data_IF_004055434911
#
_entry.id   IF_004055434911
#
_cell.length_a   1.000
_cell.length_b   1.000
_cell.length_c   1.000
_cell.angle_alpha   90.00
_cell.angle_beta   90.00
_cell.angle_gamma   90.00
#
_symmetry.space_group_name_H-M   'P 1'
#
loop_
_entity.id
_entity.type
_entity.pdbx_description
1 polymer ?
#
# COMPACT_ATOMS: atom_id res chain seq x y z
N UNK A 1 -26.08 -9.96 18.11
CA UNK A 1 -25.65 -11.55 17.76
C UNK A 1 -26.45 -12.37 16.89
N UNK A 2 -27.69 -12.09 16.33
CA UNK A 2 -28.20 -12.60 15.53
C UNK A 2 -27.30 -12.54 14.06
N UNK A 3 -27.53 -11.07 13.92
CA UNK A 3 -26.63 -11.09 12.53
C UNK A 3 -25.37 -11.63 12.39
N UNK A 4 -24.47 -11.77 13.11
CA UNK A 4 -23.30 -12.24 13.74
C UNK A 4 -23.61 -14.37 12.98
N UNK A 5 -24.29 -14.48 13.78
CA UNK A 5 -25.13 -16.09 13.90
C UNK A 5 -25.40 -16.34 11.93
N UNK A 6 -26.40 -15.74 11.39
CA UNK A 6 -26.58 -15.66 10.13
C UNK A 6 -25.07 -15.90 8.96
N UNK A 7 -24.29 -14.67 9.70
CA UNK A 7 -22.71 -14.53 8.92
C UNK A 7 -22.44 -15.93 8.78
N UNK A 8 -22.17 -16.15 10.28
CA UNK A 8 -21.41 -17.64 10.60
C UNK A 8 -22.19 -18.81 9.95
N UNK A 9 -23.51 -18.72 9.61
CA UNK A 9 -24.49 -19.83 8.79
C UNK A 9 -23.30 -20.16 7.95
N UNK A 10 -23.08 -18.76 6.68
CA UNK A 10 -22.90 -18.67 5.79
C UNK A 10 -21.14 -19.03 5.08
N UNK A 11 -21.15 -18.71 6.18
CA UNK A 11 -19.40 -18.65 6.15
C UNK A 11 -18.78 -19.76 6.08
N UNK A 12 -18.12 -20.45 4.88
CA UNK A 12 -16.80 -21.95 4.57
C UNK A 12 -16.52 -21.77 6.27
N UNK A 13 -16.22 -22.95 6.09
CA UNK A 13 -15.16 -23.79 7.56
C UNK A 13 -14.17 -22.88 6.91
N UNK A 14 -12.74 -22.26 8.13
CA UNK A 14 -11.86 -21.72 8.17
C UNK A 14 -11.45 -20.28 7.29
N UNK A 15 -13.51 -19.39 7.11
CA UNK A 15 -13.50 -18.67 6.95
C UNK A 15 -13.60 -17.53 7.79
N UNK A 16 -13.44 -16.23 7.92
CA UNK A 16 -12.95 -15.49 8.96
C UNK A 16 -14.17 -14.44 9.31
N UNK A 17 -14.32 -13.31 9.85
CA UNK A 17 -15.36 -12.83 10.51
C UNK A 17 -14.07 -11.44 10.63
N UNK A 18 -14.33 -10.15 10.54
CA UNK A 18 -13.63 -9.07 11.41
C UNK A 18 -14.91 -8.01 12.06
N UNK A 19 -14.66 -7.40 13.18
CA UNK A 19 -15.58 -6.94 13.50
C UNK A 19 -15.09 -5.43 14.20
N UNK A 20 -14.92 -4.48 13.66
CA UNK A 20 -14.48 -3.13 14.03
C UNK A 20 -15.66 -2.86 14.66
N UNK A 21 -15.31 -2.17 16.34
CA UNK A 21 -15.85 -1.72 17.21
C UNK A 21 -14.92 -0.15 17.84
N UNK A 22 -16.10 0.89 18.22
CA UNK A 22 -15.20 1.43 19.29
C UNK A 22 -15.73 1.28 20.23
N UNK A 23 -14.96 1.41 21.21
CA UNK A 23 -15.53 1.00 22.99
C UNK A 23 -16.16 2.64 23.36
N UNK A 24 -17.70 2.65 24.09
CA UNK A 24 -18.33 3.46 24.37
C UNK A 24 -17.53 4.29 25.89
N UNK A 25 -16.86 5.39 26.12
CA UNK A 25 -16.55 6.19 26.98
C UNK A 25 -17.75 6.75 27.54
N UNK A 26 -18.56 6.12 28.22
CA UNK A 26 -19.70 5.74 29.39
C UNK A 26 -19.70 6.07 30.30
N UNK A 27 -20.41 6.54 31.50
CA UNK A 27 -20.34 6.27 32.71
C UNK A 27 -20.94 5.34 33.10
N UNK A 28 -21.02 4.20 33.42
CA UNK A 28 -19.52 3.50 33.52
C UNK A 28 -19.07 3.15 32.03
N UNK A 29 -17.49 3.06 31.52
CA UNK A 29 -17.23 2.96 30.21
C UNK A 29 -17.68 1.50 30.23
N UNK A 30 -17.87 0.99 28.95
CA UNK A 30 -17.99 -0.14 28.49
C UNK A 30 -17.19 -0.69 27.24
N UNK A 31 -16.65 -1.62 27.68
CA UNK A 31 -15.70 -2.30 26.40
C UNK A 31 -16.63 -3.04 25.38
N UNK A 32 -17.24 -2.62 24.16
CA UNK A 32 -18.14 -3.25 23.32
C UNK A 32 -17.06 -4.27 22.86
N UNK A 33 -15.78 -4.12 22.62
CA UNK A 33 -14.65 -5.57 21.79
C UNK A 33 -15.08 -6.62 22.69
N UNK A 34 -15.17 -6.47 24.37
CA UNK A 34 -15.14 -7.49 25.15
C UNK A 34 -16.63 -8.16 25.09
N UNK A 35 -17.42 -7.36 24.50
CA UNK A 35 -18.85 -7.96 24.51
C UNK A 35 -18.86 -8.45 22.77
N UNK A 36 -17.86 -7.82 21.98
CA UNK A 36 -18.05 -9.13 20.81
C UNK A 36 -16.94 -10.17 20.99
N UNK A 37 -16.17 -10.24 21.57
CA UNK A 37 -15.58 -11.28 22.08
C UNK A 37 -16.05 -12.27 22.47
N UNK A 38 -16.84 -12.34 23.24
CA UNK A 38 -17.79 -12.71 24.25
C UNK A 38 -18.66 -13.57 23.12
N UNK A 39 -19.28 -12.62 22.15
CA UNK A 39 -20.43 -13.04 21.59
C UNK A 39 -19.87 -14.30 20.30
N UNK A 40 -18.67 -13.88 20.02
CA UNK A 40 -18.29 -14.68 18.45
C UNK A 40 -17.89 -15.87 18.97
N UNK A 41 -16.64 -15.73 20.01
CA UNK A 41 -16.21 -17.10 21.31
C UNK A 41 -16.69 -17.66 21.88
N UNK A 42 -17.60 -17.37 22.96
CA UNK A 42 -18.43 -18.11 23.34
C UNK A 42 -19.94 -18.53 23.23
N UNK A 43 -20.61 -17.67 22.70
CA UNK A 43 -21.83 -17.92 21.74
C UNK A 43 -21.78 -18.56 20.39
N UNK A 44 -21.30 -18.33 19.76
CA UNK A 44 -21.00 -18.88 18.59
C UNK A 44 -19.84 -19.57 17.95
N UNK A 45 -19.19 -20.03 19.05
CA UNK A 45 -17.96 -20.82 18.86
C UNK A 45 -17.00 -20.64 17.91
N UNK A 46 -16.76 -19.42 17.61
CA UNK A 46 -15.87 -19.30 16.92
C UNK A 46 -14.48 -19.39 17.71
N UNK A 47 -13.64 -19.42 16.73
CA UNK A 47 -11.68 -19.29 17.03
C UNK A 47 -11.39 -17.78 16.78
N UNK A 48 -11.21 -17.38 18.32
CA UNK A 48 -10.46 -15.59 18.03
C UNK A 48 -9.09 -16.07 17.26
N UNK A 49 -8.74 -14.73 16.42
CA UNK A 49 -7.17 -15.05 15.78
C UNK A 49 -6.45 -13.58 16.77
N UNK A 50 -6.88 -13.00 16.92
CA UNK A 50 -6.86 -11.51 17.57
C UNK A 50 -7.21 -10.69 17.19
N UNK A 51 -6.88 -9.44 18.13
CA UNK A 51 -7.47 -8.22 17.59
C UNK A 51 -6.30 -7.04 17.10
N UNK A 52 -6.98 -6.08 16.30
CA UNK A 52 -6.19 -5.24 15.59
C UNK A 52 -6.84 -4.03 16.71
N UNK A 53 -5.72 -3.27 17.23
CA UNK A 53 -5.76 -1.25 17.80
C UNK A 53 -5.82 -0.59 16.04
N UNK A 54 -6.72 -0.16 15.95
CA UNK A 54 -6.89 0.83 14.39
C UNK A 54 -6.67 2.25 15.75
N UNK A 55 -5.54 2.83 15.36
CA UNK A 55 -5.33 4.20 15.27
C UNK A 55 -6.02 5.53 14.61
N UNK A 56 -6.75 5.93 14.90
CA UNK A 56 -7.60 7.32 13.95
C UNK A 56 -6.35 8.44 13.77
N UNK A 57 -5.58 8.46 14.72
CA UNK A 57 -4.77 9.65 14.42
C UNK A 57 -3.40 10.06 15.40
N UNK A 58 -2.65 10.91 14.78
CA UNK A 58 -1.45 11.22 15.50
C UNK A 58 -1.44 12.54 16.53
N UNK A 59 -1.55 11.91 17.99
CA UNK A 59 -1.49 13.41 18.87
C UNK A 59 -2.95 13.48 19.42
N UNK A 60 -3.43 14.91 19.55
CA UNK A 60 -4.29 14.95 20.56
C UNK A 60 -5.68 15.82 19.75
N UNK A 61 -5.90 15.02 18.73
CA UNK A 61 -6.91 15.67 18.09
C UNK A 61 -8.02 14.95 18.38
N UNK A 62 -8.41 14.22 19.79
CA UNK A 62 -9.71 13.68 20.00
C UNK A 62 -10.51 14.55 20.64
N UNK A 63 -11.77 14.26 21.05
CA UNK A 63 -12.44 14.94 21.99
C UNK A 63 -11.60 15.43 22.94
N UNK A 64 -12.47 17.07 23.43
CA UNK A 64 -12.15 17.99 24.41
C UNK A 64 -12.47 17.25 25.80
N UNK A 65 -13.39 16.97 25.77
CA UNK A 65 -13.90 16.15 26.54
C UNK A 65 -12.83 15.93 27.79
N UNK A 66 -12.02 16.75 28.23
CA UNK A 66 -10.79 16.13 29.28
C UNK A 66 -11.33 16.09 30.58
N UNK A 67 -12.29 15.76 31.34
CA UNK A 67 -13.03 15.89 32.81
C UNK A 67 -12.66 17.46 33.64
N UNK A 68 -11.60 16.54 34.80
CA UNK A 68 -11.07 17.68 35.77
C UNK A 68 -9.75 17.48 34.95
N UNK A 69 -9.41 18.82 33.93
CA UNK A 69 -8.34 19.49 33.38
C UNK A 69 -7.30 19.50 34.48
N UNK A 70 -5.80 19.00 34.53
CA UNK A 70 -4.60 18.96 35.35
C UNK A 70 -5.12 18.41 36.61
N UNK A 71 -5.79 17.75 36.97
CA UNK A 71 -6.99 17.73 38.35
C UNK A 71 -6.86 15.93 38.62
N UNK A 72 -6.97 15.60 39.15
CA UNK A 72 -6.96 14.39 39.78
C UNK A 72 -7.89 13.91 40.39
N UNK A 73 -9.11 14.46 40.21
CA UNK A 73 -10.62 14.57 40.66
C UNK A 73 -11.37 13.60 39.84
N UNK A 74 -11.25 13.75 38.64
CA UNK A 74 -12.23 13.16 37.15
C UNK A 74 -11.46 13.07 36.05
N UNK A 75 -10.24 12.91 35.95
CA UNK A 75 -9.44 12.42 34.20
C UNK A 75 -10.41 12.10 33.19
N UNK A 76 -10.37 12.01 31.96
CA UNK A 76 -11.26 11.35 31.24
C UNK A 76 -10.27 10.97 30.28
N UNK A 77 -10.50 9.24 30.03
CA UNK A 77 -9.05 9.11 28.50
C UNK A 77 -10.38 9.93 27.55
N UNK A 78 -9.25 10.05 26.71
CA UNK A 78 -9.96 9.91 25.01
C UNK A 78 -9.77 8.90 24.35
N UNK A 79 -11.11 8.32 23.61
CA UNK A 79 -10.45 7.43 22.22
C UNK A 79 -10.14 7.60 21.14
N UNK A 80 -8.65 7.37 20.83
CA UNK A 80 -8.16 7.62 19.59
C UNK A 80 -8.47 6.14 18.82
N UNK A 81 -8.52 5.31 19.50
CA UNK A 81 -8.61 4.08 18.82
C UNK A 81 -10.04 3.22 18.73
N UNK A 82 -9.99 2.09 17.37
CA UNK A 82 -11.11 1.45 17.96
C UNK A 82 -9.97 -0.22 17.15
N UNK A 83 -11.22 -1.11 17.90
CA UNK A 83 -10.65 -2.26 17.80
C UNK A 83 -11.45 -3.37 16.92
N UNK A 84 -10.52 -3.79 16.05
CA UNK A 84 -10.84 -5.24 14.72
C UNK A 84 -10.94 -6.32 15.38
N UNK A 85 -12.17 -6.94 16.14
CA UNK A 85 -11.37 -8.92 17.20
C UNK A 85 -12.03 -9.02 15.76
N UNK A 86 -10.91 -9.95 15.58
CA UNK A 86 -10.50 -10.99 14.38
C UNK A 86 -11.40 -12.49 14.61
N UNK A 87 -11.71 -13.57 14.22
CA UNK A 87 -12.25 -14.74 14.38
C UNK A 87 -12.74 -15.61 12.94
N UNK A 88 -12.22 -16.97 13.18
CA UNK A 88 -12.40 -18.07 12.25
C UNK A 88 -13.49 -19.05 12.38
N UNK A 89 -14.42 -19.50 11.84
CA UNK A 89 -14.96 -20.49 11.79
C UNK A 89 -14.21 -22.00 11.72
N UNK A 90 -14.27 -22.78 13.32
CA UNK A 90 -14.43 -23.85 12.94
C UNK A 90 -12.47 -24.63 13.16
N UNK A 91 -11.83 -23.51 12.06
CA UNK A 91 -10.80 -24.00 11.98
C UNK A 91 -9.45 -22.69 12.26
N UNK A 92 -8.52 -22.64 12.23
CA UNK A 92 -7.64 -21.27 11.69
C UNK A 92 -6.99 -21.45 10.53
N UNK A 93 -6.60 -22.46 9.68
CA UNK A 93 -6.41 -22.25 8.25
C UNK A 93 -7.78 -22.53 6.92
N UNK A 94 -7.22 -22.40 5.74
CA UNK A 94 -8.65 -22.74 4.93
C UNK A 94 -8.79 -24.15 4.63
N UNK A 95 -10.16 -24.22 4.55
CA UNK A 95 -10.67 -25.35 4.40
C UNK A 95 -9.93 -25.89 3.16
N UNK A 96 -9.54 -25.96 2.50
CA UNK A 96 -9.12 -26.34 1.03
C UNK A 96 -7.59 -25.75 0.95
N UNK A 97 -6.50 -25.76 0.54
CA UNK A 97 -5.48 -26.09 0.20
C UNK A 97 -5.29 -25.44 -1.55
N UNK A 98 -4.22 -23.89 -1.09
CA UNK A 98 -4.19 -23.59 -2.10
C UNK A 98 -4.42 -24.66 -3.59
N UNK A 99 -3.38 -25.15 -3.60
CA UNK A 99 -3.14 -26.72 -4.99
C UNK A 99 -4.80 -27.18 -5.05
N UNK A 100 -5.59 -27.52 -3.85
CA UNK A 100 -6.69 -28.19 -3.92
C UNK A 100 -7.53 -27.18 -4.33
N UNK A 101 -7.62 -25.80 -4.20
CA UNK A 101 -8.39 -24.94 -4.83
C UNK A 101 -8.27 -24.62 -6.48
N UNK A 102 -6.99 -24.37 -6.86
CA UNK A 102 -6.47 -24.37 -8.13
C UNK A 102 -7.03 -25.77 -8.89
N UNK A 103 -7.36 -26.92 -8.07
CA UNK A 103 -7.48 -28.42 -9.00
C UNK A 103 -8.72 -27.79 -8.94
N UNK A 104 -9.62 -27.42 -8.09
CA UNK A 104 -11.20 -27.19 -7.90
C UNK A 104 -11.41 -26.02 -8.88
N UNK A 105 -10.75 -25.35 -9.45
CA UNK A 105 -10.72 -24.03 -10.20
C UNK A 105 -11.86 -23.27 -9.19
N UNK A 106 -11.38 -23.11 -8.26
CA UNK A 106 -12.11 -22.07 -7.27
C UNK A 106 -10.86 -20.97 -7.25
N UNK A 107 -10.73 -19.48 -6.55
CA UNK A 107 -9.98 -18.52 -6.14
C UNK A 107 -9.21 -18.85 -5.35
N UNK A 108 -7.34 -18.85 -6.00
CA UNK A 108 -6.59 -19.40 -5.24
C UNK A 108 -5.24 -18.23 -4.94
N UNK A 109 -5.49 -16.93 -5.95
CA UNK A 109 -3.93 -16.36 -6.13
C UNK A 109 -4.34 -14.92 -5.08
N UNK A 110 -3.28 -14.86 -4.07
CA UNK A 110 -2.96 -13.77 -3.29
C UNK A 110 -2.67 -12.52 -4.30
N UNK A 111 -3.14 -11.21 -3.59
CA UNK A 111 -2.73 -9.79 -4.03
C UNK A 111 -2.08 -9.24 -3.23
N UNK A 112 -1.72 -9.94 -1.74
CA UNK A 112 -0.99 -9.13 -1.08
C UNK A 112 0.55 -9.15 -1.02
N UNK A 113 1.20 -7.66 -1.24
CA UNK A 113 2.47 -7.85 -1.37
C UNK A 113 3.05 -8.65 -0.10
N UNK A 114 4.38 -8.71 -0.06
CA UNK A 114 5.49 -8.92 1.44
C UNK A 114 5.36 -8.03 2.05
N UNK A 115 6.02 -6.92 1.55
CA UNK A 115 5.78 -5.27 2.24
C UNK A 115 4.30 -5.29 3.28
N UNK A 116 3.04 -5.19 2.06
CA UNK A 116 2.14 -4.83 2.67
C UNK A 116 1.47 -6.01 3.92
N UNK A 117 1.84 -7.30 3.59
CA UNK A 117 1.81 -8.73 4.31
C UNK A 117 2.60 -8.31 5.58
N UNK A 118 3.52 -7.49 6.12
CA UNK A 118 4.67 -7.56 6.98
C UNK A 118 3.62 -6.36 7.77
N UNK A 119 2.95 -5.49 7.42
CA UNK A 119 2.37 -4.57 8.08
C UNK A 119 1.05 -4.87 8.64
N UNK A 120 0.57 -5.30 7.61
CA UNK A 120 -1.43 -5.81 8.00
C UNK A 120 -0.75 -6.86 8.95
N UNK A 121 0.20 -7.69 9.28
CA UNK A 121 0.12 -8.94 10.24
C UNK A 121 0.75 -7.69 11.83
N UNK A 122 0.32 -7.11 11.97
CA UNK A 122 1.00 -6.04 13.05
C UNK A 122 -0.36 -5.80 13.35
N UNK A 123 -0.58 -5.95 14.63
CA UNK A 123 -1.76 -5.96 16.03
C UNK A 123 -2.07 -3.88 16.12
N UNK A 124 -1.12 -3.34 15.44
CA UNK A 124 -1.42 -1.83 15.48
C UNK A 124 -1.22 -1.08 14.12
N UNK A 125 -2.62 -0.92 13.88
CA UNK A 125 -2.64 0.16 12.30
C UNK A 125 -2.93 1.57 12.72
N UNK A 126 -2.24 2.20 11.90
CA UNK A 126 -2.36 3.70 11.70
C UNK A 126 -2.99 3.91 10.55
N UNK A 127 -4.29 4.33 10.41
CA UNK A 127 -5.04 4.61 9.57
C UNK A 127 -5.41 5.73 9.99
N UNK A 128 -5.77 7.41 8.89
CA UNK A 128 -6.41 7.93 9.20
C UNK A 128 -7.65 8.28 9.05
N UNK A 129 -8.80 8.52 10.17
CA UNK A 129 -10.33 8.53 9.85
C UNK A 129 -11.10 8.88 8.94
N UNK A 130 -11.56 8.52 8.00
CA UNK A 130 -12.35 9.14 6.77
C UNK A 130 -13.47 10.11 7.13
N UNK A 131 -13.77 11.46 7.04
CA UNK A 131 -14.36 12.46 7.40
C UNK A 131 -15.88 12.27 6.61
N UNK A 132 -16.65 12.66 7.71
CA UNK A 132 -18.00 11.71 7.50
C UNK A 132 -19.00 12.64 6.41
N UNK A 133 -18.08 14.11 6.43
CA UNK A 133 -18.79 15.34 5.57
C UNK A 133 -18.07 14.93 3.84
N UNK A 134 -17.42 14.16 3.68
CA UNK A 134 -16.89 13.25 2.18
C UNK A 134 -17.90 12.48 1.63
N UNK A 135 -18.35 11.40 2.69
CA UNK A 135 -19.27 10.26 2.69
C UNK A 135 -20.47 10.21 2.91
N UNK A 136 -21.10 11.56 3.05
CA UNK A 136 -22.69 11.36 3.54
C UNK A 136 -23.09 10.36 4.57
N UNK A 137 -21.69 9.61 5.75
CA UNK A 137 -22.47 8.98 6.55
C UNK A 137 -21.85 9.26 8.30
N UNK A 138 -22.67 9.21 9.03
CA UNK A 138 -22.09 10.04 10.43
C UNK A 138 -20.63 9.57 10.75
N UNK A 139 -20.08 8.22 10.38
CA UNK A 139 -19.44 7.31 11.26
C UNK A 139 -18.52 6.23 10.07
N UNK A 140 -18.07 6.96 8.85
CA UNK A 140 -17.62 6.28 8.46
C UNK A 140 -16.07 5.77 8.62
N UNK A 141 -15.77 4.62 8.26
CA UNK A 141 -14.38 3.88 8.11
C UNK A 141 -13.36 4.35 6.97
N UNK A 142 -12.33 5.09 7.02
CA UNK A 142 -11.75 4.53 5.81
C UNK A 142 -11.84 3.02 4.67
N UNK A 143 -12.03 3.20 3.73
CA UNK A 143 -11.37 2.49 2.27
C UNK A 143 -10.05 1.18 2.87
N UNK A 144 -9.04 1.89 3.25
CA UNK A 144 -8.26 1.08 3.65
C UNK A 144 -8.56 -0.12 4.82
N UNK A 145 -9.31 0.14 5.94
CA UNK A 145 -9.37 -0.61 6.78
C UNK A 145 -9.93 -1.90 6.70
N UNK A 146 -11.04 -1.92 5.72
CA UNK A 146 -11.56 -3.51 5.52
C UNK A 146 -10.27 -3.51 4.43
N UNK A 147 -9.77 -3.30 3.37
CA UNK A 147 -8.95 -3.28 2.00
C UNK A 147 -7.45 -4.21 3.15
N UNK A 148 -6.93 -3.82 3.96
CA UNK A 148 -5.99 -4.39 4.58
C UNK A 148 -6.38 -5.78 4.91
N UNK A 149 -7.93 -5.65 5.43
CA UNK A 149 -8.21 -7.38 5.99
C UNK A 149 -8.83 -8.68 5.05
N UNK A 150 -9.30 -7.55 3.78
CA UNK A 150 -9.65 -8.03 2.68
C UNK A 150 -8.32 -8.97 1.80
N UNK A 151 -7.26 -8.18 1.62
CA UNK A 151 -5.76 -8.63 1.27
C UNK A 151 -5.32 -9.86 2.24
N UNK A 152 -4.98 -9.52 3.30
CA UNK A 152 -5.02 -10.54 4.09
C UNK A 152 -5.21 -12.43 4.60
N UNK A 153 -6.91 -12.19 4.07
CA UNK A 153 -7.68 -12.98 4.49
C UNK A 153 -7.74 -13.64 3.49
N UNK A 154 -8.36 -12.84 2.28
CA UNK A 154 -8.76 -13.34 0.87
C UNK A 154 -8.14 -13.50 0.02
N UNK A 155 -8.83 -14.57 -1.19
CA UNK A 155 -7.97 -14.69 -3.00
C UNK A 155 -8.77 -13.67 -3.48
N UNK A 156 -8.44 -13.12 -4.95
CA UNK A 156 -8.62 -12.96 -5.67
C UNK A 156 -10.30 -13.51 -6.16
N UNK A 157 -11.53 -13.00 -6.56
CA UNK A 157 -12.34 -13.38 -6.45
C UNK A 157 -13.25 -14.12 -5.79
N UNK A 158 -12.77 -13.81 -4.56
CA UNK A 158 -13.13 -14.53 -3.07
C UNK A 158 -14.83 -13.62 -2.85
N UNK A 159 -15.32 -14.57 -2.19
CA UNK A 159 -16.66 -13.59 -1.66
C UNK A 159 -16.64 -12.75 -0.39
N UNK A 160 -16.62 -11.32 -0.39
CA UNK A 160 -17.02 -10.67 0.68
C UNK A 160 -18.27 -10.23 1.20
N UNK A 161 -18.49 -10.52 2.28
CA UNK A 161 -19.93 -10.01 2.70
C UNK A 161 -19.62 -8.86 4.03
N UNK A 162 -20.48 -7.81 3.96
CA UNK A 162 -20.72 -6.76 5.08
C UNK A 162 -22.13 -6.33 5.30
N UNK A 163 -22.40 -6.85 6.41
CA UNK A 163 -24.10 -7.06 6.87
C UNK A 163 -24.75 -5.65 7.60
N UNK A 164 -23.77 -4.53 7.48
CA UNK A 164 -23.52 -3.42 8.32
C UNK A 164 -23.35 -2.61 7.17
N UNK A 165 -23.36 -2.23 5.67
CA UNK A 165 -22.80 -1.62 4.37
C UNK A 165 -22.56 -0.21 4.81
N UNK A 166 -23.70 0.47 5.29
CA UNK A 166 -23.61 1.90 5.65
C UNK A 166 -23.13 2.71 4.09
N UNK A 167 -21.92 3.15 3.68
CA UNK A 167 -21.54 4.00 2.87
C UNK A 167 -20.73 3.08 2.12
N UNK A 168 -20.82 1.92 2.08
CA UNK A 168 -20.02 0.84 1.08
C UNK A 168 -18.85 0.97 1.42
N UNK A 169 -17.96 1.42 1.99
CA UNK A 169 -16.43 1.03 2.27
C UNK A 169 -15.98 -0.38 2.14
N UNK A 170 -16.45 -1.20 2.66
CA UNK A 170 -15.93 -2.54 2.63
C UNK A 170 -15.93 -3.23 1.23
N UNK A 171 -17.43 -2.48 0.49
CA UNK A 171 -17.85 -3.26 -0.85
C UNK A 171 -16.46 -2.41 -1.71
N UNK A 172 -16.34 -0.92 -1.55
CA UNK A 172 -15.53 -0.48 -2.54
C UNK A 172 -13.74 -0.79 -2.12
N UNK A 173 -13.62 -1.13 -0.58
CA UNK A 173 -12.63 -2.32 -0.91
C UNK A 173 -12.21 -3.50 -1.97
N UNK A 174 -13.16 -4.05 -1.20
CA UNK A 174 -13.45 -5.63 -1.93
C UNK A 174 -13.33 -5.35 -3.80
N UNK A 175 -14.22 -4.13 -4.70
CA UNK A 175 -13.97 -4.19 -5.61
C UNK A 175 -12.50 -3.96 -6.02
N UNK A 176 -11.65 -2.53 -5.37
CA UNK A 176 -10.29 -2.41 -5.98
C UNK A 176 -9.37 -3.43 -5.45
N UNK A 177 -9.98 -4.63 -4.26
CA UNK A 177 -8.72 -5.71 -4.34
C UNK A 177 -8.86 -6.97 -5.46
N UNK A 178 -10.54 -6.89 -6.43
CA UNK A 178 -10.64 -7.77 -6.85
C UNK A 178 -11.62 -8.97 -6.22
N UNK A 179 -12.38 -8.73 -5.57
CA UNK A 179 -12.98 -9.36 -4.53
C UNK A 179 -13.82 -9.30 -5.37
N UNK A 180 -15.35 -10.11 -5.09
CA UNK A 180 -16.84 -10.26 -5.12
C UNK A 180 -17.30 -9.63 -3.70
N UNK A 181 -18.25 -8.64 -3.59
CA UNK A 181 -19.16 -7.74 -2.55
C UNK A 181 -20.01 -7.57 -2.55
N UNK A 182 -20.49 -8.52 -1.55
CA UNK A 182 -22.42 -8.31 -0.93
C UNK A 182 -22.23 -7.35 0.36
N UNK A 183 -23.26 -6.49 0.51
CA UNK A 183 -23.85 -5.80 1.59
C UNK A 183 -25.20 -5.76 1.75
N UNK A 184 -25.70 -5.45 2.94
CA UNK A 184 -26.78 -5.37 3.34
C UNK A 184 -27.03 -3.94 4.32
N UNK A 185 -28.27 -3.35 4.25
CA UNK A 185 -28.40 -2.44 5.17
C UNK A 185 -29.51 -1.69 5.44
N UNK A 186 -30.10 -1.50 6.28
CA UNK A 186 -31.38 -1.62 7.11
C UNK A 186 -31.83 -0.16 6.41
N UNK A 187 -31.00 0.97 6.25
CA UNK A 187 -31.79 2.16 5.62
C UNK A 187 -31.33 2.23 4.23
N UNK A 188 -32.46 2.26 3.28
CA UNK A 188 -32.47 2.03 1.61
C UNK A 188 -31.71 3.35 1.20
N UNK A 189 -31.88 4.43 1.86
CA UNK A 189 -30.78 5.83 1.72
C UNK A 189 -29.17 5.32 1.56
N UNK A 190 -28.62 4.53 2.72
CA UNK A 190 -27.55 3.86 2.72
C UNK A 190 -27.22 2.82 1.48
N UNK A 191 -27.85 2.19 1.23
CA UNK A 191 -27.86 1.15 0.18
C UNK A 191 -27.43 1.67 -1.13
N UNK A 192 -28.75 3.28 -1.48
CA UNK A 192 -28.55 4.05 -2.48
C UNK A 192 -27.36 4.34 -2.46
N UNK A 193 -26.99 5.24 -1.24
CA UNK A 193 -25.74 6.03 -1.45
C UNK A 193 -24.28 4.89 -1.71
N UNK A 194 -24.04 3.55 -1.41
CA UNK A 194 -23.69 2.76 -1.48
C UNK A 194 -23.36 2.32 -3.16
N UNK A 195 -24.46 2.11 -3.45
CA UNK A 195 -24.70 1.61 -5.07
C UNK A 195 -23.73 2.45 -6.17
N UNK A 196 -24.28 4.14 -5.55
CA UNK A 196 -23.65 5.20 -6.47
C UNK A 196 -21.80 5.27 -6.12
N UNK A 197 -21.53 4.92 -4.99
CA UNK A 197 -19.89 5.22 -5.36
C UNK A 197 -19.59 3.89 -5.48
N UNK A 198 -19.92 2.35 -5.81
CA UNK A 198 -19.39 1.62 -5.94
C UNK A 198 -19.70 1.87 -7.71
N UNK A 199 -20.92 2.88 -8.54
CA UNK A 199 -20.38 2.65 -9.58
C UNK A 199 -19.46 4.21 -10.13
N UNK A 200 -19.53 4.96 -9.83
CA UNK A 200 -18.22 5.98 -9.33
C UNK A 200 -17.28 5.10 -9.62
N UNK A 201 -16.70 3.98 -8.61
CA UNK A 201 -15.60 3.58 -8.45
C UNK A 201 -15.13 2.15 -9.58
N UNK A 202 -16.36 1.45 -10.20
CA UNK A 202 -15.87 0.94 -11.51
C UNK A 202 -15.68 1.83 -12.38
N UNK A 203 -16.53 3.04 -12.84
CA UNK A 203 -15.95 3.87 -14.00
C UNK A 203 -14.77 4.33 -13.23
N UNK A 204 -13.86 4.75 -12.42
CA UNK A 204 -13.10 4.85 -11.46
C UNK A 204 -11.96 3.89 -12.74
N UNK A 205 -12.11 2.30 -12.05
CA UNK A 205 -11.29 1.68 -12.99
C UNK A 205 -11.41 1.53 -13.91
N UNK A 206 -12.49 1.41 -14.60
CA UNK A 206 -12.56 1.00 -16.37
C UNK A 206 -11.78 2.49 -16.89
N UNK A 207 -11.77 3.41 -16.61
CA UNK A 207 -11.02 4.51 -17.39
C UNK A 207 -9.41 4.56 -16.86
N UNK A 208 -9.10 3.90 -15.73
CA UNK A 208 -7.49 3.69 -15.53
C UNK A 208 -7.08 2.38 -16.32
N UNK A 209 -8.46 1.61 -16.90
CA UNK A 209 -7.76 0.47 -17.77
C UNK A 209 -7.45 1.10 -19.22
N UNK A 210 -6.11 0.65 -19.45
CA UNK A 210 -5.74 1.23 -20.99
C UNK A 210 -6.38 0.02 -21.33
N UNK A 211 -6.34 0.32 -22.76
CA UNK A 211 -6.84 -0.57 -24.10
C UNK A 211 -6.03 -1.54 -24.01
N UNK A 212 -5.16 -1.47 -23.96
CA UNK A 212 -3.78 -2.53 -23.41
C UNK A 212 -3.69 -3.90 -23.17
N UNK A 213 -4.46 -3.47 -21.49
CA UNK A 213 -4.84 -4.37 -20.48
C UNK A 213 -6.37 -4.99 -21.08
N UNK A 214 -7.26 -4.43 -21.94
CA UNK A 214 -8.41 -5.08 -21.91
C UNK A 214 -7.50 -6.55 -22.92
N UNK A 215 -6.82 -6.26 -24.26
CA UNK A 215 -6.16 -6.90 -24.41
C UNK A 215 -5.37 -8.20 -24.21
N UNK A 216 -4.26 -8.03 -22.89
CA UNK A 216 -3.73 -9.37 -22.23
C UNK A 216 -4.50 -10.20 -21.82
N UNK A 217 -6.13 -9.92 -21.46
CA UNK A 217 -6.72 -11.03 -20.81
C UNK A 217 -7.40 -11.61 -22.21
N UNK A 218 -7.25 -11.60 -23.37
CA UNK A 218 -7.70 -12.28 -24.50
C UNK A 218 -6.44 -12.77 -25.47
N UNK A 219 -5.42 -12.52 -24.96
CA UNK A 219 -3.76 -13.32 -26.30
C UNK A 219 -2.27 -12.88 -25.32
N UNK A 220 -1.70 -13.58 -25.18
CA UNK A 220 -0.33 -13.82 -24.79
C UNK A 220 0.50 -12.77 -25.57
N UNK A 221 1.13 -11.64 -25.68
CA UNK A 221 2.06 -11.02 -26.66
C UNK A 221 1.72 -9.97 -26.66
N UNK A 222 2.21 -8.80 -26.82
CA UNK A 222 3.09 -7.80 -27.67
C UNK A 222 2.36 -6.71 -27.19
N UNK A 223 3.38 -5.62 -26.83
CA UNK A 223 3.22 -4.35 -26.58
C UNK A 223 3.69 -3.53 -27.66
N UNK A 224 2.49 -2.86 -28.55
CA UNK A 224 2.91 -1.97 -29.15
C UNK A 224 2.37 -0.46 -29.02
N UNK A 225 3.06 0.37 -28.86
CA UNK A 225 3.35 1.78 -29.01
C UNK A 225 1.89 2.39 -28.00
N UNK A 226 2.53 3.21 -27.11
CA UNK A 226 1.59 4.27 -26.23
C UNK A 226 1.66 4.36 -25.11
N UNK A 227 2.87 4.93 -24.83
CA UNK A 227 3.91 4.84 -23.12
C UNK A 227 2.77 5.15 -22.02
N UNK A 228 2.69 4.53 -20.97
CA UNK A 228 2.26 4.96 -19.91
C UNK A 228 2.16 6.31 -19.48
N UNK A 229 3.26 7.48 -20.02
CA UNK A 229 3.10 8.74 -20.09
C UNK A 229 2.54 9.76 -20.91
N UNK A 230 2.14 8.88 -21.98
CA UNK A 230 2.27 10.21 -22.80
C UNK A 230 0.58 11.44 -22.78
N UNK A 231 0.18 11.02 -21.63
CA UNK A 231 -1.07 12.05 -20.81
C UNK A 231 -0.19 12.91 -20.10
N UNK A 232 1.04 13.27 -19.33
CA UNK A 232 1.92 13.60 -18.18
C UNK A 232 2.37 15.04 -18.44
N UNK A 233 2.36 15.49 -20.49
CA UNK A 233 2.82 16.68 -20.56
C UNK A 233 1.83 17.82 -20.63
N UNK A 234 2.30 18.14 -19.67
CA UNK A 234 1.56 19.89 -19.27
C UNK A 234 2.25 20.87 -18.57
N UNK A 235 2.67 22.24 -18.70
CA UNK A 235 3.40 22.88 -18.82
C UNK A 235 3.40 23.28 -17.16
N UNK A 236 4.30 23.31 -16.76
CA UNK A 236 4.82 24.28 -14.69
C UNK A 236 3.49 24.70 -13.93
N UNK A 237 3.55 24.18 -13.05
CA UNK A 237 2.50 24.52 -11.79
C UNK A 237 1.71 23.28 -11.58
N UNK A 238 1.09 22.82 -12.65
CA UNK A 238 0.31 21.72 -11.94
C UNK A 238 0.51 20.11 -11.76
N UNK A 239 2.43 20.03 -12.05
CA UNK A 239 2.51 18.93 -11.85
C UNK A 239 2.70 18.00 -10.57
N UNK A 240 2.41 18.89 -9.16
CA UNK A 240 2.25 18.09 -7.86
C UNK A 240 0.52 17.70 -8.35
N UNK A 241 -0.38 18.21 -8.33
CA UNK A 241 -1.64 17.75 -8.67
C UNK A 241 -1.74 16.40 -9.68
N UNK A 242 -1.28 16.24 -10.87
CA UNK A 242 -1.33 15.53 -11.81
C UNK A 242 -0.78 14.22 -11.01
N UNK A 243 0.49 14.65 -10.51
CA UNK A 243 1.38 12.98 -10.29
C UNK A 243 0.49 12.57 -8.91
N UNK A 244 -0.41 13.69 -7.93
CA UNK A 244 -1.12 13.01 -6.82
C UNK A 244 -2.32 12.25 -7.60
N UNK A 245 -3.41 12.78 -8.79
CA UNK A 245 -4.54 12.13 -9.31
C UNK A 245 -3.59 10.60 -10.28
N UNK A 246 -2.48 10.44 -10.64
CA UNK A 246 -1.71 9.45 -10.84
C UNK A 246 -1.76 8.45 -9.92
N UNK A 247 -1.05 9.11 -8.65
CA UNK A 247 -0.55 8.16 -7.65
C UNK A 247 -2.04 7.36 -7.26
N UNK A 248 -2.84 8.42 -7.26
CA UNK A 248 -4.52 7.83 -6.44
C UNK A 248 -5.07 6.92 -7.46
N UNK A 249 -5.01 7.00 -8.96
CA UNK A 249 -5.60 6.06 -9.93
C UNK A 249 -4.45 4.61 -9.61
N UNK A 250 -3.32 4.55 -9.78
CA UNK A 250 -2.55 3.11 -9.51
C UNK A 250 -3.25 2.89 -8.51
N UNK A 251 -3.34 3.19 -7.41
CA UNK A 251 -3.64 3.00 -5.68
C UNK A 251 -4.73 2.51 -6.05
N UNK A 252 -5.89 2.92 -6.73
CA UNK A 252 -7.17 2.41 -7.13
C UNK A 252 -7.30 1.20 -8.17
N UNK A 253 -6.21 1.39 -9.22
CA UNK A 253 -6.13 0.03 -9.86
C UNK A 253 -5.29 -1.26 -8.92
N UNK A 254 -5.00 -1.22 -7.54
CA UNK A 254 -4.19 -2.38 -7.34
C UNK A 254 -3.10 -2.63 -7.97
N UNK A 255 -2.08 -1.42 -8.23
CA UNK A 255 -1.23 -1.86 -8.96
C UNK A 255 -0.10 -2.31 -7.83
N UNK A 256 1.04 -2.92 -8.14
CA UNK A 256 1.98 -3.21 -7.32
C UNK A 256 2.97 -1.70 -7.40
N UNK A 257 3.87 -1.21 -6.94
CA UNK A 257 5.11 -0.18 -7.48
C UNK A 257 5.86 -0.94 -7.75
N UNK A 258 6.23 -2.31 -7.20
CA UNK A 258 7.40 -2.83 -8.13
C UNK A 258 6.77 -2.96 -10.18
N UNK A 259 5.61 -3.44 -10.26
CA UNK A 259 5.27 -3.81 -11.64
C UNK A 259 5.24 -2.07 -12.52
N UNK A 260 4.78 -1.29 -11.86
CA UNK A 260 5.10 0.08 -12.11
C UNK A 260 6.23 0.71 -12.41
N UNK A 261 7.82 0.08 -11.69
CA UNK A 261 8.86 0.14 -11.67
C UNK A 261 9.26 -0.47 -12.66
N UNK A 262 8.93 -1.34 -12.68
CA UNK A 262 9.83 -2.63 -14.18
C UNK A 262 9.39 -1.54 -15.38
N UNK A 263 7.70 -1.72 -15.74
CA UNK A 263 7.19 -0.85 -16.53
C UNK A 263 8.17 0.59 -17.31
N UNK A 264 8.44 1.34 -16.38
CA UNK A 264 9.24 2.91 -15.99
C UNK A 264 10.67 2.26 -16.79
N UNK A 265 11.05 0.90 -15.98
CA UNK A 265 12.58 0.81 -16.43
C UNK A 265 12.47 0.39 -17.96
N UNK A 266 11.67 -0.56 -18.37
CA UNK A 266 11.69 -1.50 -19.43
C UNK A 266 11.48 -0.37 -20.75
N UNK A 267 10.59 1.12 -20.21
CA UNK A 267 10.42 2.04 -21.31
C UNK A 267 11.39 2.87 -21.11
N UNK A 268 12.18 3.09 -20.39
CA UNK A 268 13.44 3.95 -20.80
C UNK A 268 14.41 3.26 -20.94
N UNK A 269 14.61 2.19 -21.65
CA UNK A 269 15.73 1.30 -22.46
C UNK A 269 16.15 0.72 -21.21
N UNK A 270 16.51 0.02 -20.44
CA UNK A 270 17.07 -0.70 -19.39
C UNK A 270 16.51 -2.50 -19.64
N UNK A 271 17.41 -3.47 -19.68
CA UNK A 271 17.14 -4.32 -19.86
C UNK A 271 16.84 -5.05 -18.44
N UNK A 272 15.71 -6.01 -17.73
CA UNK A 272 15.84 -6.64 -16.76
C UNK A 272 16.77 -8.00 -16.47
N UNK A 273 17.50 -7.89 -16.26
CA UNK A 273 18.21 -9.27 -16.07
C UNK A 273 17.42 -10.24 -15.18
N UNK A 274 17.15 -9.89 -14.24
CA UNK A 274 16.59 -10.68 -13.35
C UNK A 274 15.23 -9.91 -12.14
N UNK A 275 14.65 -10.52 -11.76
CA UNK A 275 13.57 -9.78 -10.70
C UNK A 275 13.66 -10.66 -9.50
N UNK A 276 13.57 -10.10 -8.45
CA UNK A 276 13.96 -10.33 -6.91
C UNK A 276 15.09 -10.78 -6.71
N UNK A 277 16.37 -9.90 -6.46
CA UNK A 277 17.84 -10.38 -6.69
C UNK A 277 18.62 -10.79 -5.17
N UNK A 278 18.82 -11.70 -4.53
CA UNK A 278 19.44 -11.75 -3.62
C UNK A 278 21.23 -11.67 -3.90
N UNK A 279 22.16 -11.42 -2.90
CA UNK A 279 22.75 -10.89 -2.65
C UNK A 279 23.40 -11.20 -1.00
N UNK A 280 23.13 -12.79 -1.10
CA UNK A 280 23.23 -13.48 0.12
C UNK A 280 24.17 -13.58 1.18
N UNK A 281 25.97 -12.74 0.18
CA UNK A 281 26.97 -12.38 0.78
C UNK A 281 26.97 -11.34 1.86
N UNK A 282 25.73 -10.59 1.31
CA UNK A 282 25.14 -9.29 2.10
C UNK A 282 23.81 -8.87 2.75
N UNK A 283 23.73 -10.15 2.28
CA UNK A 283 22.30 -10.37 3.70
C UNK A 283 21.26 -9.45 2.95
N UNK A 284 21.34 -9.10 1.78
CA UNK A 284 20.62 -8.04 1.16
C UNK A 284 20.03 -8.43 -0.22
N UNK A 285 18.33 -8.50 -0.35
CA UNK A 285 17.29 -8.86 -1.75
C UNK A 285 17.20 -7.08 -2.45
N UNK A 286 16.92 -7.03 -3.64
CA UNK A 286 16.57 -5.74 -4.27
C UNK A 286 15.44 -6.22 -5.92
N UNK A 287 14.55 -5.82 -5.69
CA UNK A 287 13.35 -5.84 -6.63
C UNK A 287 13.55 -6.21 -7.93
N UNK A 288 14.72 -5.48 -8.49
CA UNK A 288 15.29 -5.84 -10.04
C UNK A 288 16.91 -5.67 -9.64
N UNK A 289 18.06 -6.60 -10.89
CA UNK A 289 19.01 -6.23 -11.15
C UNK A 289 18.91 -5.89 -12.63
N UNK A 290 18.84 -4.73 -13.46
CA UNK A 290 18.93 -4.12 -15.39
C UNK A 290 20.18 -3.70 -15.66
N UNK A 291 20.41 -4.17 -16.95
CA UNK A 291 21.51 -3.77 -17.55
C UNK A 291 21.02 -2.55 -18.77
N UNK A 292 21.91 -1.19 -18.47
CA UNK A 292 21.77 -0.27 -19.43
C UNK A 292 22.03 -0.65 -21.29
N UNK A 293 21.83 0.03 -22.05
CA UNK A 293 21.97 -0.17 -23.22
C UNK A 293 23.05 0.07 -24.05
N UNK A 294 23.72 0.98 -23.38
CA UNK A 294 24.89 1.73 -23.91
C UNK A 294 26.03 0.66 -23.46
N UNK A 295 26.31 0.24 -22.52
CA UNK A 295 27.67 -0.37 -22.33
C UNK A 295 27.58 -1.72 -21.72
N UNK A 296 26.05 -2.06 -21.64
CA UNK A 296 25.51 -3.57 -20.42
C UNK A 296 26.10 -3.26 -19.20
N UNK A 297 26.25 -1.98 -18.33
CA UNK A 297 26.70 -1.65 -17.17
C UNK A 297 25.36 -2.49 -16.08
N UNK A 298 25.22 -3.56 -15.20
CA UNK A 298 24.56 -3.38 -14.26
C UNK A 298 24.32 -2.77 -13.14
N UNK A 299 22.65 -2.44 -13.17
CA UNK A 299 22.20 -1.62 -11.88
C UNK A 299 21.14 -2.61 -11.13
N UNK A 300 21.46 -1.92 -9.51
CA UNK A 300 20.62 -2.38 -8.72
C UNK A 300 19.33 -1.32 -8.63
N UNK A 301 18.45 -2.49 -8.26
CA UNK A 301 17.13 -1.40 -8.12
C UNK A 301 16.03 -1.61 -7.31
N UNK A 302 16.22 -0.76 -6.01
CA UNK A 302 15.52 -0.64 -4.89
C UNK A 302 13.94 0.10 -5.15
N UNK A 303 13.14 -0.52 -4.77
CA UNK A 303 11.97 -0.18 -5.12
C UNK A 303 11.21 0.06 -3.71
N UNK A 304 10.94 1.55 -2.91
CA UNK A 304 11.07 1.40 -1.75
C UNK A 304 9.64 2.32 -1.80
N UNK A 305 8.75 1.41 -0.68
CA UNK A 305 7.71 1.72 -0.17
C UNK A 305 6.21 1.07 -1.40
N UNK A 306 5.20 1.37 -0.68
CA UNK A 306 3.90 0.87 -1.40
C UNK A 306 3.51 2.25 -2.17
N UNK A 307 2.22 2.21 -2.44
CA UNK A 307 1.05 2.84 -2.47
C UNK A 307 -0.02 3.39 -1.18
N UNK A 308 0.34 4.31 -0.29
CA UNK A 308 -0.34 4.46 0.74
C UNK A 308 -1.02 5.67 0.76
N UNK A 309 -2.48 6.06 0.79
CA UNK A 309 -3.06 7.38 0.62
C UNK A 309 -2.50 8.15 2.10
N UNK A 310 -1.77 8.09 2.69
CA UNK A 310 -1.16 8.59 4.07
C UNK A 310 0.12 9.24 3.78
N UNK A 311 0.37 8.25 3.71
CA UNK A 311 2.30 8.33 3.44
C UNK A 311 2.83 7.53 2.18
N UNK A 312 2.68 7.95 1.05
CA UNK A 312 3.45 7.18 0.25
C UNK A 312 4.85 6.89 0.10
N UNK A 313 5.27 5.99 -0.16
CA UNK A 313 7.17 5.61 0.02
C UNK A 313 7.84 6.11 0.75
N UNK A 314 8.71 6.63 0.22
CA UNK A 314 9.72 7.40 1.38
C UNK A 314 9.55 8.30 2.44
N UNK A 315 8.48 8.84 2.18
CA UNK A 315 7.42 9.69 3.63
C UNK A 315 7.45 9.14 4.68
N UNK A 316 7.80 7.46 4.56
CA UNK A 316 7.23 6.67 5.93
C UNK A 316 8.81 7.01 6.28
N UNK A 317 9.18 6.81 7.60
CA UNK A 317 10.62 6.77 8.22
C UNK A 317 11.40 5.16 8.08
N UNK A 318 9.97 4.49 8.72
CA UNK A 318 10.62 2.81 8.45
C UNK A 318 10.85 2.49 6.86
N UNK A 319 10.62 2.84 5.64
CA UNK A 319 11.04 2.59 4.57
C UNK A 319 12.19 3.66 4.26
N UNK A 320 12.63 4.54 4.71
CA UNK A 320 13.45 5.43 4.29
C UNK A 320 14.51 4.96 4.99
N UNK A 321 14.50 4.33 6.68
CA UNK A 321 15.94 3.77 7.13
C UNK A 321 16.13 2.70 6.44
N UNK A 322 14.98 1.79 5.48
CA UNK A 322 15.59 0.36 5.40
C UNK A 322 16.31 0.64 4.01
N UNK A 323 15.77 1.86 3.37
CA UNK A 323 16.49 1.68 1.71
C UNK A 323 17.57 2.48 2.26
N UNK A 324 18.05 3.23 3.37
CA UNK A 324 19.40 3.86 3.63
C UNK A 324 20.29 2.57 4.14
N UNK A 325 19.66 1.88 4.78
CA UNK A 325 20.88 0.81 5.55
C UNK A 325 21.25 -0.69 4.08
N UNK A 326 19.96 -0.53 3.08
CA UNK A 326 20.44 -1.32 1.86
C UNK A 326 21.14 -0.67 1.20
N UNK A 327 21.17 0.53 0.66
CA UNK A 327 22.28 1.32 0.01
C UNK A 327 23.83 1.30 1.01
N UNK A 328 23.59 1.75 1.96
CA UNK A 328 24.74 1.24 2.76
C UNK A 328 25.71 0.54 2.61
N UNK A 329 24.81 -0.87 3.09
CA UNK A 329 25.36 -2.32 2.80
C UNK A 329 26.31 -2.68 1.97
N UNK A 330 25.13 -2.17 0.51
CA UNK A 330 25.61 -2.88 -0.86
C UNK A 330 26.91 -1.88 -1.17
N UNK A 331 26.92 -0.25 -0.99
CA UNK A 331 28.30 0.32 -1.32
C UNK A 331 29.15 0.02 -0.72
N UNK A 332 29.27 -0.65 0.98
CA UNK A 332 30.43 -0.94 2.15
C UNK A 332 30.93 -2.27 1.46
N UNK A 333 29.87 -3.18 1.02
CA UNK A 333 30.41 -4.37 0.67
C UNK A 333 30.96 -4.61 -0.92
N UNK A 334 31.61 -3.65 -1.35
CA UNK A 334 32.75 -3.33 -2.57
C UNK A 334 33.49 -2.14 -2.13
N UNK A 335 33.92 -1.89 -1.05
CA UNK A 335 34.95 -0.93 -0.48
C UNK A 335 36.51 -1.21 -0.82
N UNK A 336 36.27 -2.31 -1.84
CA UNK A 336 37.56 -2.54 -2.13
C UNK A 336 37.52 -2.06 -3.73
N UNK A 337 36.60 -1.85 -4.62
CA UNK A 337 36.33 -1.89 -5.92
C UNK A 337 37.10 -0.49 -6.06
N UNK A 338 37.43 -0.47 -7.53
CA UNK A 338 37.27 0.92 -7.94
C UNK A 338 35.48 1.33 -8.28
N UNK A 339 35.59 3.15 -8.14
CA UNK A 339 34.22 3.36 -8.37
C UNK A 339 33.61 3.25 -9.39
N UNK A 340 34.11 2.74 -10.64
CA UNK A 340 34.02 2.90 -11.86
C UNK A 340 33.45 1.59 -12.10
N UNK A 341 33.57 0.50 -11.52
CA UNK A 341 33.44 -1.28 -11.30
C UNK A 341 32.30 -1.39 -9.56
N UNK A 342 31.90 -0.33 -9.32
CA UNK A 342 30.87 -0.34 -8.28
C UNK A 342 29.55 -0.53 -8.72
N UNK A 343 28.56 -1.52 -8.21
CA UNK A 343 27.44 -1.63 -8.52
C UNK A 343 26.34 -0.69 -8.10
N UNK A 344 25.83 0.21 -9.41
CA UNK A 344 25.18 1.25 -8.62
C UNK A 344 23.71 0.64 -8.75
N UNK A 345 23.29 1.96 -7.37
CA UNK A 345 21.62 1.63 -6.98
C UNK A 345 20.91 2.83 -7.57
N UNK A 346 19.58 2.68 -8.04
CA UNK A 346 18.96 3.59 -8.35
C UNK A 346 17.48 3.00 -6.71
N UNK A 347 16.95 4.26 -6.93
CA UNK A 347 16.09 4.31 -5.83
C UNK A 347 15.00 4.45 -6.61
N UNK A 348 13.64 3.99 -6.77
CA UNK A 348 12.72 3.86 -7.12
C UNK A 348 11.45 4.05 -6.19
N UNK A 349 10.83 5.45 -6.21
CA UNK A 349 9.56 5.15 -4.84
C UNK A 349 8.52 6.36 -5.88
N UNK A 350 6.86 5.21 -5.11
CA UNK A 350 5.93 6.86 -5.41
C UNK A 350 6.08 8.41 -4.75
N UNK A 351 7.05 8.26 -3.60
CA UNK A 351 6.60 9.59 -2.98
C UNK A 351 8.50 9.65 -2.48
N UNK A 352 9.42 11.00 -2.43
CA UNK A 352 10.56 10.91 -2.09
C UNK A 352 10.15 12.15 -0.68
N UNK A 353 10.93 11.76 0.41
CA UNK A 353 10.82 13.20 1.03
C UNK A 353 10.71 14.54 0.64
N UNK A 354 9.67 15.33 1.80
CA UNK A 354 10.06 16.65 1.16
C UNK A 354 10.77 17.33 1.16
N UNK A 355 11.57 17.88 0.15
CA UNK A 355 12.74 18.92 0.12
C UNK A 355 12.86 19.78 1.77
N UNK A 356 14.20 19.75 2.45
CA UNK A 356 14.57 20.16 3.66
C UNK A 356 13.62 19.44 5.18
N UNK A 357 12.86 18.78 4.73
CA UNK A 357 12.51 17.77 5.94
C UNK A 357 13.87 16.70 6.63
N UNK A 358 13.12 16.22 7.66
CA UNK A 358 14.74 15.21 8.07
C UNK A 358 14.67 13.74 6.99
N UNK A 359 14.01 13.40 6.86
CA UNK A 359 13.90 12.21 5.88
C UNK A 359 15.10 12.57 4.29
N UNK A 360 14.75 13.66 3.83
CA UNK A 360 15.51 14.63 2.86
C UNK A 360 16.93 14.89 3.38
N UNK A 361 16.93 15.23 4.68
CA UNK A 361 18.39 15.34 5.09
C UNK A 361 19.38 13.93 5.08
N UNK A 362 18.72 13.00 5.58
CA UNK A 362 18.86 11.77 5.63
C UNK A 362 19.40 11.00 4.57
N UNK A 363 19.10 11.30 3.31
CA UNK A 363 19.24 10.50 2.15
C UNK A 363 20.51 11.82 1.39
N UNK A 364 20.04 12.96 1.46
CA UNK A 364 21.24 13.47 1.00
C UNK A 364 22.51 13.17 1.78
N UNK A 365 22.79 13.39 2.94
CA UNK A 365 24.37 12.82 4.30
C UNK A 365 24.51 11.32 3.67
N UNK A 366 23.68 10.52 3.25
CA UNK A 366 23.73 8.99 2.45
C UNK A 366 25.02 8.94 1.20
N UNK A 367 24.85 10.73 0.57
CA UNK A 367 25.85 10.57 0.04
C UNK A 367 25.58 10.27 -1.76
N UNK A 368 26.40 10.26 -2.42
CA UNK A 368 26.36 9.37 -3.51
C UNK A 368 27.31 8.20 -3.82
N UNK A 369 27.68 7.95 -2.39
CA UNK A 369 28.45 6.68 -1.99
C UNK A 369 27.12 5.49 -2.26
N UNK A 370 25.99 6.06 -1.74
CA UNK A 370 25.27 5.05 -0.70
C UNK A 370 24.56 4.92 -2.10
N UNK A 371 24.04 5.62 -3.34
CA UNK A 371 23.25 5.45 -4.24
C UNK A 371 23.47 6.42 -5.36
N UNK A 372 23.30 6.23 -6.18
CA UNK A 372 23.76 6.78 -7.74
C UNK A 372 22.34 8.00 -7.88
N UNK A 373 21.15 8.02 -7.92
CA UNK A 373 19.58 8.68 -7.86
C UNK A 373 18.90 8.17 -7.38
N UNK A 374 17.80 9.38 -6.67
CA UNK A 374 16.40 8.51 -6.17
C UNK A 374 15.69 9.32 -7.06
N UNK A 375 14.04 8.52 -7.16
CA UNK A 375 13.45 9.28 -8.30
C UNK A 375 12.11 8.39 -8.19
N UNK A 376 11.01 9.55 -8.23
CA UNK A 376 9.47 9.67 -8.10
C UNK A 376 9.23 8.94 -9.27
N UNK A 377 8.23 8.02 -8.95
CA UNK A 377 7.81 7.08 -10.23
C UNK A 377 6.77 7.62 -11.19
N UNK A 378 6.32 8.44 -10.58
CA UNK A 378 5.00 9.41 -11.41
C UNK A 378 5.87 10.60 -11.97
N UNK A 379 7.05 11.25 -11.77
CA UNK A 379 7.52 12.18 -12.10
C UNK A 379 7.96 11.95 -13.51
N UNK A 380 7.57 13.32 -14.76
CA UNK A 380 8.37 12.88 -15.88
C UNK A 380 9.59 13.12 -16.06
N UNK A 381 10.01 14.09 -14.93
CA UNK A 381 11.51 14.07 -14.60
C UNK A 381 12.09 12.64 -15.27
N UNK A 382 11.81 11.80 -14.36
CA UNK A 382 12.28 10.47 -13.61
C UNK A 382 12.27 9.79 -14.74
N UNK A 383 11.42 10.13 -15.98
CA UNK A 383 11.52 9.28 -17.01
C UNK A 383 12.81 9.49 -17.83
N UNK A 384 12.52 10.96 -18.21
CA UNK A 384 13.64 11.30 -18.74
C UNK A 384 15.68 10.92 -18.15
N UNK A 385 15.46 10.70 -16.85
CA UNK A 385 16.97 10.79 -16.46
C UNK A 385 16.99 9.25 -16.63
N UNK A 386 15.77 8.67 -15.95
CA UNK A 386 16.26 7.11 -16.29
C UNK A 386 16.52 6.96 -17.89
N UNK A 387 16.24 7.44 -18.53
CA UNK A 387 16.08 6.82 -20.27
C UNK A 387 17.96 7.20 -20.60
N UNK A 388 18.23 8.89 -19.95
CA UNK A 388 19.18 9.24 -20.54
C UNK A 388 20.64 8.43 -19.64
N UNK A 389 19.79 7.65 -18.87
CA UNK A 389 21.08 6.67 -17.90
C UNK A 389 20.96 5.34 -18.48
N UNK A 390 20.10 4.64 -19.17
CA UNK A 390 19.63 3.68 -20.26
C UNK A 390 20.71 3.84 -21.30
N UNK A 391 21.06 5.01 -21.95
CA UNK A 391 21.15 5.38 -23.22
C UNK A 391 22.48 5.54 -22.98
N UNK A 392 23.01 6.13 -22.27
CA UNK A 392 24.57 7.07 -21.41
C UNK A 392 25.34 6.65 -20.98
N UNK A 393 25.15 5.34 -20.39
CA UNK A 393 25.79 5.39 -18.67
C UNK A 393 26.56 5.86 -17.90
N UNK A 394 26.19 6.93 -18.00
CA UNK A 394 26.75 8.12 -17.19
C UNK A 394 27.01 8.24 -15.99
N UNK A 395 28.81 8.57 -15.64
CA UNK A 395 29.27 8.30 -14.06
C UNK A 395 28.53 9.69 -13.31
N UNK A 396 28.01 10.27 -13.63
CA UNK A 396 27.29 11.21 -12.62
C UNK A 396 25.96 10.83 -13.05
N UNK A 397 24.98 11.58 -12.01
CA UNK A 397 23.52 11.58 -11.78
C UNK A 397 23.25 13.07 -12.73
N UNK A 398 21.91 12.93 -13.34
CA UNK A 398 21.35 14.22 -13.65
C UNK A 398 20.72 14.97 -12.48
N UNK A 399 20.74 16.39 -12.67
CA UNK A 399 20.10 17.03 -11.37
C UNK A 399 18.70 16.92 -11.74
N UNK A 400 17.90 16.73 -10.31
CA UNK A 400 16.91 16.51 -10.08
C UNK A 400 16.54 15.84 -8.75
N UNK A 401 17.10 14.81 -8.02
CA UNK A 401 17.14 14.39 -6.56
C UNK A 401 18.00 15.30 -6.20
N UNK A 402 19.99 15.47 -6.41
CA UNK A 402 20.62 16.17 -6.63
C UNK A 402 20.14 17.55 -6.98
N UNK A 403 20.69 18.49 -6.49
CA UNK A 403 20.96 19.79 -7.07
C UNK A 403 22.84 19.44 -7.85
N UNK A 404 22.70 20.55 -8.84
CA UNK A 404 23.96 20.38 -9.21
C UNK A 404 24.84 20.93 -8.70
N UNK A 405 24.85 21.38 -7.72
CA UNK A 405 26.16 21.69 -6.70
C UNK A 405 26.47 20.46 -6.37
N UNK A 406 25.64 19.64 -5.85
CA UNK A 406 25.73 18.34 -5.10
C UNK A 406 25.86 17.21 -5.75
N UNK A 407 25.52 17.16 -7.30
CA UNK A 407 26.28 16.45 -8.26
C UNK A 407 27.80 16.84 -8.38
N UNK A 408 28.34 17.66 -8.20
CA UNK A 408 29.63 18.81 -8.70
C UNK A 408 30.18 17.83 -7.21
N UNK A 409 29.76 17.92 -6.08
CA UNK A 409 30.56 17.64 -4.89
C UNK A 409 30.96 16.53 -4.69
N UNK A 410 29.53 15.34 -5.05
CA UNK A 410 29.79 14.22 -4.82
C UNK A 410 29.99 13.33 -5.85
N UNK A 411 30.27 13.37 -6.94
CA UNK A 411 30.26 12.66 -8.17
C UNK A 411 31.44 12.99 -8.88
N UNK A 412 31.88 14.31 -8.30
CA UNK A 412 33.74 14.84 -8.77
C UNK A 412 35.14 13.51 -8.66
#
# INVERSE_FOLDING_TARGET
>A
RDVFAECVRVMEPGGRIAVNVANLGRKPYRSLSADVIGILQDELGLLLRGEVVWQKAEGATGSVAWGSFRRAANPVLRDMTERVVIASKGRFDRARTTAQRQGDGLPSESTITTDEFMEATLDVWRIDAEQASRVGHPAPFPVELPRRLIDLYTYRDDLVLDPFLGSGSTLVAALRAGRRGVGYDLDPGYVTLSKQRLDDERRRLDEVRPEAWRRRDLAGTTITQGGLFDSVAGPTGEGQRATDHVLDRATAAGKKVADIAEALLLEAGFEVVRSGVARRDLGLQFPFLVTDSAIGRQWYVDVAGAFTNARPGMRRIDVLWRTLGRAHVLANGHAGDDLRDRPRLLILTPRLPRKGAEGDRALRAAGGHGFFDALELFDADALVRLRHYAETSPDRPLAGFWSVDEVEARFA
#
